data_IF_571070315745
#
_entry.id   IF_571070315745
#
_cell.length_a   1.000
_cell.length_b   1.000
_cell.length_c   1.000
_cell.angle_alpha   90.00
_cell.angle_beta   90.00
_cell.angle_gamma   90.00
#
_symmetry.space_group_name_H-M   'P 1'
#
loop_
_entity.id
_entity.type
_entity.pdbx_description
1 polymer ?
#
# COMPACT_ATOMS: atom_id res chain seq x y z
N UNK A 1 11.38 -8.54 -36.79
CA UNK A 1 10.63 -7.69 -35.72
C UNK A 1 11.57 -7.14 -34.68
N UNK A 2 12.24 -8.14 -33.97
CA UNK A 2 13.21 -8.07 -32.58
C UNK A 2 14.11 -6.98 -33.24
N UNK A 3 14.88 -6.81 -34.06
CA UNK A 3 15.88 -6.01 -34.63
C UNK A 3 15.56 -5.35 -35.31
N UNK A 4 14.22 -4.65 -35.69
CA UNK A 4 13.83 -3.48 -36.25
C UNK A 4 13.13 -2.59 -35.04
N UNK A 5 12.86 -3.36 -34.11
CA UNK A 5 12.35 -2.71 -32.84
C UNK A 5 12.55 -1.65 -31.80
N UNK A 6 12.09 -0.45 -31.52
CA UNK A 6 12.41 0.52 -31.16
C UNK A 6 12.82 0.41 -29.23
N UNK A 7 11.25 -0.34 -29.00
CA UNK A 7 11.30 -0.20 -27.44
C UNK A 7 10.42 -1.64 -27.63
N UNK A 8 10.36 -2.72 -26.53
CA UNK A 8 9.91 -3.88 -26.27
C UNK A 8 9.50 -3.70 -24.60
N UNK A 9 8.62 -4.00 -24.51
CA UNK A 9 7.83 -3.91 -22.96
C UNK A 9 7.07 -5.29 -22.81
N UNK A 10 7.46 -5.89 -21.96
CA UNK A 10 7.13 -7.14 -21.07
C UNK A 10 7.55 -6.99 -19.50
N UNK A 11 6.87 -8.18 -18.88
CA UNK A 11 7.55 -7.98 -17.23
C UNK A 11 8.47 -8.66 -17.09
N UNK A 12 9.50 -8.74 -15.98
CA UNK A 12 10.70 -8.97 -15.70
C UNK A 12 11.21 -10.51 -15.91
N UNK A 13 9.73 -11.10 -16.02
CA UNK A 13 9.84 -12.51 -15.80
C UNK A 13 9.97 -13.08 -17.38
N UNK A 14 8.95 -12.32 -18.08
CA UNK A 14 8.96 -12.98 -19.56
C UNK A 14 10.60 -12.44 -20.11
N UNK A 15 11.27 -11.15 -19.79
CA UNK A 15 12.21 -11.36 -19.88
C UNK A 15 13.56 -11.98 -19.33
N UNK A 16 13.28 -12.51 -18.22
CA UNK A 16 14.01 -13.45 -18.25
C UNK A 16 14.44 -14.91 -18.78
N UNK A 17 12.96 -15.43 -19.07
CA UNK A 17 12.77 -16.43 -19.60
C UNK A 17 12.95 -16.73 -20.63
N UNK A 18 13.32 -15.65 -21.99
CA UNK A 18 13.60 -15.60 -23.25
C UNK A 18 14.88 -14.48 -23.19
N UNK A 19 15.87 -15.17 -22.52
CA UNK A 19 17.05 -14.68 -23.24
C UNK A 19 17.93 -14.19 -24.27
N UNK A 20 16.72 -14.94 -25.27
CA UNK A 20 17.68 -15.04 -27.01
C UNK A 20 17.07 -13.47 -27.09
N UNK A 21 16.09 -12.31 -26.79
CA UNK A 21 15.92 -11.09 -26.70
C UNK A 21 17.21 -10.17 -26.86
N UNK A 22 17.63 -10.41 -26.05
CA UNK A 22 19.15 -10.06 -25.65
C UNK A 22 20.35 -10.34 -26.86
N UNK A 23 20.48 -11.57 -27.20
CA UNK A 23 21.00 -11.81 -28.19
C UNK A 23 20.91 -11.67 -29.71
N UNK A 24 19.93 -11.60 -29.85
CA UNK A 24 19.54 -10.60 -31.14
C UNK A 24 19.28 -9.88 -31.14
N UNK A 25 19.46 -8.37 -29.93
CA UNK A 25 19.83 -7.23 -30.29
C UNK A 25 20.07 -6.35 -28.91
N UNK A 26 21.36 -5.80 -28.95
CA UNK A 26 21.94 -5.11 -27.74
C UNK A 26 20.91 -3.44 -27.27
N UNK A 27 20.18 -3.49 -26.06
CA UNK A 27 19.58 -2.56 -25.31
C UNK A 27 20.40 -1.14 -25.19
N UNK A 28 20.42 -0.30 -25.03
CA UNK A 28 20.97 0.63 -24.47
C UNK A 28 20.89 1.12 -23.31
N UNK A 29 19.05 0.77 -23.02
CA UNK A 29 18.48 1.21 -21.91
C UNK A 29 17.46 0.59 -21.51
N UNK A 30 17.34 0.01 -20.22
CA UNK A 30 16.30 -0.32 -19.07
C UNK A 30 15.62 0.32 -18.84
N UNK A 31 14.32 0.42 -18.72
CA UNK A 31 13.46 1.32 -17.24
C UNK A 31 12.52 0.45 -16.62
N UNK A 32 12.48 0.50 -16.01
CA UNK A 32 11.74 -1.07 -14.20
C UNK A 32 11.12 -0.53 -13.80
N UNK A 33 9.86 -0.34 -13.90
CA UNK A 33 8.49 -0.02 -13.23
C UNK A 33 8.29 -0.63 -11.97
N UNK A 34 8.04 -0.32 -10.69
CA UNK A 34 7.81 -0.94 -9.74
C UNK A 34 8.74 -1.76 -9.44
N UNK A 35 9.93 -0.96 -9.63
CA UNK A 35 11.20 -2.38 -8.96
C UNK A 35 11.46 -2.28 -7.24
N UNK A 36 10.91 -1.70 -6.77
CA UNK A 36 10.81 -1.99 -5.60
C UNK A 36 9.93 -3.20 -4.83
N UNK A 37 9.67 -3.88 -5.85
CA UNK A 37 8.74 -5.08 -5.66
C UNK A 37 9.13 -6.20 -6.22
N UNK A 38 10.41 -5.96 -7.31
CA UNK A 38 11.28 -6.86 -7.27
C UNK A 38 12.75 -7.36 -6.67
N UNK A 39 12.53 -8.78 -6.33
CA UNK A 39 13.59 -9.65 -5.64
C UNK A 39 15.11 -8.91 -6.54
N UNK A 40 16.58 -8.30 -6.24
CA UNK A 40 17.45 -8.33 -6.66
C UNK A 40 17.33 -9.66 -7.72
N UNK A 41 17.67 -10.70 -7.10
CA UNK A 41 18.02 -11.60 -8.41
C UNK A 41 17.36 -11.94 -10.01
N UNK A 42 16.17 -11.42 -9.79
CA UNK A 42 15.63 -11.31 -11.04
C UNK A 42 15.46 -9.81 -11.65
N UNK A 43 16.53 -9.33 -11.37
CA UNK A 43 16.60 -8.00 -12.38
C UNK A 43 18.04 -8.45 -12.67
N UNK A 44 19.09 -8.92 -11.90
CA UNK A 44 21.01 -9.03 -12.45
C UNK A 44 20.87 -9.45 -13.82
N UNK A 45 19.85 -10.52 -14.00
CA UNK A 45 20.10 -10.75 -15.41
C UNK A 45 19.18 -10.05 -16.72
N UNK A 46 18.69 -8.89 -16.45
CA UNK A 46 18.26 -7.89 -16.91
C UNK A 46 19.11 -7.04 -17.14
N UNK A 47 19.76 -6.40 -16.29
CA UNK A 47 20.41 -5.32 -15.90
C UNK A 47 22.16 -5.63 -16.74
N UNK A 48 22.53 -6.75 -16.56
CA UNK A 48 23.66 -7.21 -16.84
C UNK A 48 23.47 -7.03 -18.66
N UNK A 49 22.53 -6.85 -18.77
CA UNK A 49 22.12 -7.22 -20.80
C UNK A 49 21.56 -5.44 -21.58
N UNK A 50 21.93 -4.52 -20.57
CA UNK A 50 22.13 -3.39 -21.00
C UNK A 50 23.13 -2.54 -20.60
N UNK A 51 23.37 -1.33 -21.03
CA UNK A 51 24.33 -0.21 -20.81
C UNK A 51 23.99 0.38 -19.77
N UNK A 52 22.84 0.57 -19.65
CA UNK A 52 22.27 1.80 -18.60
C UNK A 52 20.79 1.50 -17.84
N UNK A 53 20.21 1.66 -17.09
CA UNK A 53 19.32 1.96 -16.26
C UNK A 53 18.46 2.57 -15.39
N UNK A 54 17.38 2.56 -15.30
CA UNK A 54 16.58 3.64 -14.57
C UNK A 54 15.51 2.47 -13.79
N UNK A 55 15.01 2.59 -12.53
CA UNK A 55 14.37 1.91 -11.79
C UNK A 55 13.50 2.98 -10.80
N UNK A 56 12.67 2.60 -11.67
CA UNK A 56 11.19 3.26 -11.01
C UNK A 56 10.44 2.54 -9.81
N UNK A 57 10.12 3.22 -8.45
CA UNK A 57 9.53 2.20 -7.19
C UNK A 57 9.82 3.50 -6.23
N UNK A 58 8.92 2.51 -5.03
CA UNK A 58 8.59 3.43 -3.89
C UNK A 58 9.10 2.56 -2.88
N UNK A 59 10.04 2.51 -1.85
CA UNK A 59 10.21 1.59 -1.12
C UNK A 59 9.63 1.51 0.29
N UNK A 60 8.71 3.02 0.44
CA UNK A 60 7.82 3.27 1.18
C UNK A 60 6.33 2.42 1.41
N UNK A 61 6.40 1.65 0.01
CA UNK A 61 4.75 0.79 -0.19
C UNK A 61 5.54 -0.46 -0.16
N UNK A 62 4.81 -1.45 -0.28
CA UNK A 62 4.64 -3.44 -0.64
C UNK A 62 5.98 -3.54 -1.23
N UNK A 63 7.03 -4.07 -0.48
CA UNK A 63 7.86 -5.17 -1.09
C UNK A 63 7.49 -5.91 -1.76
N UNK A 64 8.72 -6.48 -2.46
CA UNK A 64 8.42 -8.32 -2.96
C UNK A 64 8.04 -9.05 -1.90
N UNK A 65 7.42 -9.87 -2.75
CA UNK A 65 6.73 -11.06 -1.63
C UNK A 65 7.70 -12.10 -1.99
N UNK A 66 7.95 -12.94 -0.19
CA UNK A 66 9.42 -13.22 -0.20
C UNK A 66 8.78 -14.49 0.82
N UNK A 67 9.19 -16.27 0.50
CA UNK A 67 8.46 -17.35 1.14
C UNK A 67 9.59 -17.24 2.50
N UNK A 68 10.69 -16.53 2.16
CA UNK A 68 11.98 -17.33 3.34
C UNK A 68 11.59 -16.32 4.55
N UNK A 69 11.91 -16.67 5.95
CA UNK A 69 11.80 -15.85 7.20
C UNK A 69 12.60 -14.61 7.00
N UNK A 70 12.55 -13.47 7.88
CA UNK A 70 13.28 -12.73 8.23
C UNK A 70 14.86 -12.73 8.78
N UNK A 71 14.42 -14.17 9.40
CA UNK A 71 15.94 -14.34 10.17
C UNK A 71 16.76 -15.15 9.13
N UNK A 72 16.16 -16.46 8.50
CA UNK A 72 16.67 -17.07 7.62
C UNK A 72 17.23 -15.99 6.10
N UNK A 73 16.98 -14.73 6.12
CA UNK A 73 17.10 -13.96 4.78
C UNK A 73 17.95 -13.14 5.25
N UNK A 74 18.37 -12.85 6.59
CA UNK A 74 19.13 -11.84 7.10
C UNK A 74 20.97 -12.08 6.82
N UNK A 75 21.41 -11.54 6.51
CA UNK A 75 22.90 -11.12 6.35
C UNK A 75 23.92 -11.14 8.02
N UNK A 76 24.49 -12.36 8.42
CA UNK A 76 25.28 -11.71 9.45
C UNK A 76 26.56 -10.85 9.82
N UNK A 77 26.21 -9.66 10.67
CA UNK A 77 27.09 -8.70 10.96
C UNK A 77 28.51 -9.64 11.19
N UNK A 78 29.54 -8.31 11.16
CA UNK A 78 30.51 -8.98 10.83
C UNK A 78 31.46 -9.81 12.43
N UNK A 79 30.70 -9.60 13.91
CA UNK A 79 30.38 -9.88 15.16
C UNK A 79 30.17 -11.71 15.10
N UNK A 80 29.33 -12.17 14.00
CA UNK A 80 28.73 -13.78 13.87
C UNK A 80 30.16 -14.24 13.20
N UNK A 81 30.95 -13.95 12.83
CA UNK A 81 32.12 -14.54 11.84
C UNK A 81 32.72 -15.71 12.39
N UNK A 82 32.61 -16.57 13.10
CA UNK A 82 32.88 -17.68 13.90
C UNK A 82 31.86 -19.01 12.91
N UNK A 83 31.61 -18.47 12.06
CA UNK A 83 30.76 -19.82 11.49
C UNK A 83 31.42 -19.58 9.91
N UNK A 84 32.58 -20.06 9.67
CA UNK A 84 33.44 -20.00 8.48
C UNK A 84 32.46 -20.13 7.06
N UNK A 85 32.33 -18.70 6.43
CA UNK A 85 31.87 -18.48 5.10
C UNK A 85 33.08 -18.26 4.53
N UNK A 86 33.03 -18.32 3.75
CA UNK A 86 33.94 -17.93 2.38
C UNK A 86 33.42 -16.67 1.35
N UNK A 87 32.81 -15.52 1.88
CA UNK A 87 32.44 -14.61 2.14
C UNK A 87 32.93 -13.27 2.78
N UNK A 88 33.78 -12.34 2.34
CA UNK A 88 34.40 -11.40 3.17
C UNK A 88 32.68 -10.30 3.21
N UNK A 89 32.54 -10.31 4.40
CA UNK A 89 31.16 -9.87 4.88
C UNK A 89 31.57 -7.73 4.77
N UNK A 90 32.64 -7.65 4.97
CA UNK A 90 33.10 -6.64 4.67
C UNK A 90 32.81 -6.16 3.07
N UNK A 91 32.33 -6.64 2.27
CA UNK A 91 31.89 -6.68 0.68
C UNK A 91 30.58 -6.17 1.06
N UNK A 92 29.65 -6.97 1.53
CA UNK A 92 28.36 -7.11 1.85
C UNK A 92 27.94 -5.62 2.48
N UNK A 93 28.69 -5.70 3.79
CA UNK A 93 28.76 -4.17 4.22
C UNK A 93 28.83 -2.51 3.28
N UNK A 94 29.63 -3.16 2.48
CA UNK A 94 29.97 -1.46 2.00
C UNK A 94 29.01 -1.88 0.62
N UNK A 95 28.34 -2.63 0.17
CA UNK A 95 26.97 -2.65 -0.77
C UNK A 95 26.17 -2.25 0.14
N UNK A 96 25.57 -1.78 1.28
CA UNK A 96 24.68 -2.21 2.02
C UNK A 96 23.70 -3.69 1.86
N UNK A 97 24.44 -4.67 1.40
CA UNK A 97 23.25 -5.88 1.55
C UNK A 97 23.23 -6.19 3.01
N UNK A 98 22.01 -5.52 3.63
CA UNK A 98 21.76 -6.43 4.86
C UNK A 98 20.72 -7.80 5.23
N UNK A 99 19.50 -7.51 4.07
CA UNK A 99 18.79 -8.47 4.13
C UNK A 99 18.64 -9.19 2.41
N UNK A 100 18.50 -10.40 2.11
CA UNK A 100 18.03 -11.10 1.05
C UNK A 100 16.75 -10.59 0.31
N UNK A 101 15.77 -10.20 1.85
CA UNK A 101 14.62 -9.53 1.23
C UNK A 101 14.36 -8.53 0.41
N UNK A 102 15.33 -7.63 0.60
CA UNK A 102 15.47 -6.40 0.16
C UNK A 102 15.47 -6.06 -1.53
N UNK A 103 14.46 -5.28 -2.19
CA UNK A 103 15.10 -5.25 -3.69
C UNK A 103 15.99 -4.09 -3.96
N UNK A 104 16.49 -4.64 -5.15
CA UNK A 104 17.64 -4.00 -5.46
C UNK A 104 17.69 -2.41 -5.43
N UNK A 105 16.11 -1.68 -5.56
CA UNK A 105 15.93 -0.29 -6.14
C UNK A 105 16.13 0.09 -3.91
N UNK A 106 15.15 -0.40 -2.67
CA UNK A 106 15.71 -0.23 -1.70
C UNK A 106 17.35 -0.32 -1.29
N UNK A 107 17.94 -1.38 -1.63
CA UNK A 107 18.99 -1.10 -1.50
C UNK A 107 20.15 0.09 -1.77
N UNK A 108 20.21 0.14 -3.22
CA UNK A 108 20.85 1.30 -4.08
C UNK A 108 20.02 2.66 -3.86
N UNK A 109 19.14 3.12 -2.66
CA UNK A 109 18.87 4.07 -2.52
C UNK A 109 19.33 4.26 -0.95
N UNK A 110 19.74 3.49 -0.42
CA UNK A 110 19.89 3.33 0.82
C UNK A 110 21.88 3.16 0.86
N UNK A 111 22.61 2.85 -0.07
CA UNK A 111 23.89 2.84 -0.33
C UNK A 111 24.23 4.14 -0.98
N UNK A 112 23.42 4.62 -1.83
CA UNK A 112 23.36 6.48 -2.36
C UNK A 112 23.38 7.41 -0.90
N UNK A 113 22.52 7.03 -0.29
CA UNK A 113 22.06 7.81 1.23
C UNK A 113 23.49 7.92 1.78
N UNK A 114 23.80 6.68 2.05
CA UNK A 114 25.43 6.03 3.02
C UNK A 114 27.00 7.45 2.34
N UNK A 115 26.95 6.73 0.82
CA UNK A 115 27.76 7.69 0.26
C UNK A 115 27.22 9.30 0.12
N UNK A 116 26.00 9.56 0.66
CA UNK A 116 25.75 10.61 0.75
C UNK A 116 25.62 11.69 -1.17
N UNK A 117 25.29 10.78 -1.70
CA UNK A 117 25.19 11.18 -3.54
C UNK A 117 23.53 11.26 -3.51
N UNK A 118 23.48 12.06 -4.08
CA UNK A 118 22.16 12.51 -4.89
C UNK A 118 21.76 12.51 -6.63
N UNK A 119 22.77 12.29 -7.09
CA UNK A 119 22.77 12.43 -8.51
C UNK A 119 22.25 11.97 -9.31
N UNK A 120 22.12 10.68 -8.52
CA UNK A 120 22.04 9.05 -9.27
C UNK A 120 19.93 9.10 -8.60
N UNK A 121 19.69 9.52 -7.87
CA UNK A 121 18.72 9.59 -7.09
C UNK A 121 17.46 10.60 -7.80
N UNK A 122 16.31 10.53 -8.51
CA UNK A 122 15.21 11.04 -8.86
C UNK A 122 14.17 11.25 -7.83
N UNK A 123 13.11 12.04 -7.23
CA UNK A 123 11.92 12.47 -6.33
C UNK A 123 11.59 13.16 -7.59
N UNK A 124 9.89 11.94 -7.61
CA UNK A 124 8.67 12.16 -8.13
C UNK A 124 8.09 12.66 -6.99
N UNK A 125 8.36 14.08 -6.50
CA UNK A 125 6.99 14.86 -5.53
C UNK A 125 5.38 15.28 -5.75
N UNK A 126 5.23 15.28 -6.73
CA UNK A 126 4.02 15.47 -7.34
C UNK A 126 3.11 14.32 -7.85
N UNK A 127 2.10 13.85 -7.55
CA UNK A 127 0.87 13.04 -7.00
C UNK A 127 -0.15 13.38 -7.52
N UNK A 128 -0.80 12.76 -8.37
CA UNK A 128 -2.15 12.92 -9.14
C UNK A 128 -3.20 12.13 -8.43
N UNK A 129 -3.25 11.87 -7.19
CA UNK A 129 -4.01 10.36 -6.48
C UNK A 129 -4.62 11.06 -5.29
N UNK A 130 -4.16 11.24 -4.67
CA UNK A 130 -4.83 11.70 -2.83
C UNK A 130 -5.30 12.64 -3.43
N UNK A 131 -6.56 13.13 -3.13
CA UNK A 131 -6.85 14.81 -2.42
C UNK A 131 -5.75 14.95 -0.97
N UNK A 132 -5.46 16.25 -1.38
CA UNK A 132 -4.75 17.32 -0.27
C UNK A 132 -5.09 16.60 1.09
N UNK A 133 -6.00 16.79 1.67
CA UNK A 133 -6.32 16.29 2.74
C UNK A 133 -5.78 14.93 3.30
N UNK A 134 -5.96 13.92 2.19
CA UNK A 134 -5.91 12.76 2.82
C UNK A 134 -4.19 12.81 2.74
N UNK A 135 -3.48 12.96 1.53
CA UNK A 135 -1.95 13.27 1.48
C UNK A 135 -1.24 13.77 2.43
N UNK A 136 -1.93 14.52 3.69
CA UNK A 136 -1.22 14.79 4.64
C UNK A 136 -1.39 14.18 5.61
N UNK A 137 -1.56 12.78 6.08
CA UNK A 137 -1.54 12.00 6.95
C UNK A 137 0.00 11.21 6.23
N UNK A 138 0.11 10.71 5.25
CA UNK A 138 1.08 9.92 4.59
C UNK A 138 1.96 10.88 4.40
N UNK A 139 2.07 12.34 4.36
CA UNK A 139 3.43 13.14 4.17
C UNK A 139 4.29 13.85 5.69
N UNK A 140 2.98 13.40 6.46
CA UNK A 140 3.37 13.92 7.87
C UNK A 140 4.10 12.21 8.20
N UNK A 141 3.93 10.91 8.35
CA UNK A 141 4.42 9.98 8.95
C UNK A 141 4.90 9.27 7.81
N UNK A 142 5.01 9.34 6.21
CA UNK A 142 5.78 8.28 5.40
C UNK A 142 6.69 9.26 4.68
N UNK A 143 6.46 10.33 4.35
CA UNK A 143 6.73 10.85 3.13
C UNK A 143 7.42 12.22 3.82
N UNK A 144 8.42 12.15 4.83
CA UNK A 144 8.36 13.41 5.68
C UNK A 144 9.84 14.35 4.55
N UNK A 145 10.99 13.49 4.34
CA UNK A 145 11.73 14.07 3.24
C UNK A 145 11.57 14.58 2.02
N UNK A 146 10.33 13.51 1.29
CA UNK A 146 9.98 13.70 -0.05
C UNK A 146 9.16 14.74 -0.35
N UNK A 147 8.01 15.16 0.86
CA UNK A 147 6.93 16.16 0.72
C UNK A 147 5.82 16.09 -0.53
N UNK A 148 5.30 15.24 -0.58
CA UNK A 148 4.60 14.83 -1.65
C UNK A 148 3.72 16.29 -2.02
N UNK A 149 3.39 16.67 -3.23
CA UNK A 149 2.30 18.04 -3.59
C UNK A 149 1.16 17.66 -4.81
N UNK A 150 0.01 17.72 -4.33
CA UNK A 150 -0.64 17.81 -5.61
C UNK A 150 -0.37 18.52 -6.84
N UNK A 151 -0.48 17.53 -8.13
CA UNK A 151 -0.78 17.76 -9.82
C UNK A 151 -1.87 18.55 -9.86
N UNK A 152 -2.86 19.47 -9.14
CA UNK A 152 -3.44 20.24 -8.93
C UNK A 152 -4.54 19.62 -10.16
N UNK A 153 -4.93 18.06 -9.88
CA UNK A 153 -6.56 17.06 -10.93
C UNK A 153 -7.32 18.13 -10.45
N UNK A 154 -8.63 18.22 -11.46
CA UNK A 154 -9.67 18.20 -11.00
C UNK A 154 -10.62 17.92 -9.23
N UNK A 155 -10.66 16.71 -9.06
CA UNK A 155 -10.76 16.10 -7.83
C UNK A 155 -9.86 16.57 -6.70
N UNK A 156 -8.41 17.06 -6.68
CA UNK A 156 -7.50 17.92 -5.75
C UNK A 156 -8.02 18.81 -5.26
N UNK A 157 -8.54 19.44 -6.41
CA UNK A 157 -9.26 21.10 -6.22
C UNK A 157 -10.72 21.16 -5.29
N UNK A 158 -11.11 20.16 -5.42
CA UNK A 158 -12.68 20.01 -4.66
C UNK A 158 -12.64 20.61 -3.43
N UNK A 159 -13.46 21.35 -2.84
CA UNK A 159 -13.02 22.08 -1.36
C UNK A 159 -14.58 21.06 -0.72
N UNK A 160 -15.23 20.10 -1.17
CA UNK A 160 -16.07 19.59 -0.84
C UNK A 160 -16.28 18.24 -1.12
N UNK A 161 -17.15 17.46 -0.64
CA UNK A 161 -17.37 16.06 -1.36
C UNK A 161 -18.87 16.05 -2.17
N UNK A 162 -18.28 15.98 -3.57
CA UNK A 162 -19.86 15.82 -4.28
C UNK A 162 -20.86 15.06 -3.93
N UNK A 163 -21.20 14.80 -2.90
CA UNK A 163 -22.11 13.78 -2.38
C UNK A 163 -23.58 15.09 -2.38
N UNK A 164 -24.56 15.28 -2.93
CA UNK A 164 -25.67 15.98 -3.27
C UNK A 164 -27.14 15.66 -2.53
N UNK A 165 -26.93 14.49 -2.18
CA UNK A 165 -28.28 14.31 -1.30
C UNK A 165 -28.46 14.94 0.19
N UNK A 166 -29.44 15.19 0.57
CA UNK A 166 -29.83 15.18 2.07
C UNK A 166 -29.03 14.27 2.60
N UNK A 167 -28.57 14.76 3.94
CA UNK A 167 -28.28 13.45 4.97
C UNK A 167 -29.26 12.78 5.79
N UNK A 168 -29.58 11.70 6.40
CA UNK A 168 -30.78 11.38 6.51
C UNK A 168 -30.24 10.94 8.34
N UNK A 169 -28.66 11.23 8.84
CA UNK A 169 -28.34 10.97 10.12
C UNK A 169 -26.95 11.66 10.00
N UNK A 170 -26.22 11.59 11.43
CA UNK A 170 -24.79 12.28 12.08
C UNK A 170 -23.94 11.75 11.05
N UNK A 171 -24.18 10.40 10.68
CA UNK A 171 -23.24 9.64 9.98
C UNK A 171 -23.52 9.98 8.57
N UNK A 172 -23.76 10.22 7.96
CA UNK A 172 -24.39 10.84 6.25
C UNK A 172 -23.45 12.37 6.48
N UNK A 173 -24.10 13.03 7.75
CA UNK A 173 -22.79 14.58 8.08
C UNK A 173 -21.55 14.32 7.86
N UNK A 174 -20.85 13.31 8.90
CA UNK A 174 -19.86 13.25 8.29
C UNK A 174 -19.00 12.72 7.09
N UNK A 175 -19.78 11.80 6.96
CA UNK A 175 -19.68 11.11 5.57
C UNK A 175 -18.72 12.55 4.37
N UNK A 176 -19.91 13.75 4.22
CA UNK A 176 -20.51 14.95 3.39
C UNK A 176 -18.84 15.80 4.30
N UNK A 177 -18.55 15.62 5.26
CA UNK A 177 -17.68 17.01 6.07
C UNK A 177 -16.18 16.38 5.72
N UNK A 178 -15.64 15.15 6.04
CA UNK A 178 -14.93 14.44 6.38
C UNK A 178 -14.42 13.98 5.06
N UNK A 179 -12.82 13.69 4.47
CA UNK A 179 -12.01 12.81 3.92
C UNK A 179 -11.11 11.91 4.58
N UNK A 180 -10.78 12.16 5.83
CA UNK A 180 -10.37 11.17 6.21
C UNK A 180 -11.46 10.58 7.97
N UNK A 181 -11.96 9.17 7.19
CA UNK A 181 -13.06 9.12 8.72
C UNK A 181 -12.73 7.58 9.50
N UNK A 182 -12.71 7.72 10.69
CA UNK A 182 -12.42 6.88 11.27
C UNK A 182 -13.89 6.15 12.37
N UNK A 183 -14.08 4.98 11.79
CA UNK A 183 -15.58 4.05 12.83
C UNK A 183 -15.11 3.54 13.81
N UNK A 184 -15.09 3.44 15.15
CA UNK A 184 -14.81 2.17 15.83
C UNK A 184 -15.72 1.62 15.70
N UNK A 185 -15.11 0.22 15.91
CA UNK A 185 -16.00 -1.15 15.73
C UNK A 185 -15.50 -1.84 16.76
N UNK A 186 -16.54 -2.91 17.26
CA UNK A 186 -16.09 -3.28 18.90
C UNK A 186 -15.67 -4.62 18.47
N UNK A 187 -15.41 -5.33 19.33
CA UNK A 187 -15.17 -6.89 19.72
C UNK A 187 -16.63 -7.95 19.53
N UNK A 188 -16.35 -8.65 18.19
CA UNK A 188 -17.40 -9.50 17.68
C UNK A 188 -16.79 -10.59 17.46
N UNK A 189 -17.08 -11.33 18.78
CA UNK A 189 -16.94 -13.23 18.46
C UNK A 189 -18.43 -14.05 18.52
N UNK A 190 -18.08 -14.53 17.35
CA UNK A 190 -19.59 -15.42 17.04
C UNK A 190 -18.69 -16.36 17.60
N UNK A 191 -19.92 -17.97 18.05
CA UNK A 191 -19.20 -19.38 18.04
C UNK A 191 -19.55 -19.87 16.95
N UNK A 192 -17.34 -20.57 16.63
CA UNK A 192 -17.04 -21.61 16.01
C UNK A 192 -16.96 -20.48 14.93
N UNK A 193 -16.61 -19.65 14.65
CA UNK A 193 -16.54 -18.10 13.56
C UNK A 193 -14.56 -17.57 13.68
N UNK A 194 -13.76 -18.00 12.61
CA UNK A 194 -12.40 -17.87 12.29
C UNK A 194 -12.65 -16.11 13.12
N UNK A 195 -11.26 -16.12 14.26
CA UNK A 195 -11.05 -14.65 14.43
C UNK A 195 -10.57 -13.59 13.39
N UNK A 196 -10.38 -14.73 12.30
CA UNK A 196 -9.84 -13.59 10.78
C UNK A 196 -11.42 -12.73 10.30
N UNK A 197 -12.41 -12.81 11.19
CA UNK A 197 -13.64 -12.41 10.76
C UNK A 197 -14.01 -11.12 12.00
N UNK A 198 -14.54 -10.26 11.66
CA UNK A 198 -15.09 -9.61 12.33
C UNK A 198 -16.85 -8.91 11.91
N UNK A 199 -17.51 -9.85 12.13
CA UNK A 199 -19.33 -9.26 11.92
C UNK A 199 -19.69 -8.13 11.77
N UNK A 200 -19.20 -6.99 12.83
CA UNK A 200 -20.01 -6.05 13.38
C UNK A 200 -19.32 -4.97 12.41
N UNK A 201 -17.09 -4.95 11.71
CA UNK A 201 -16.73 -4.03 11.11
C UNK A 201 -17.35 -4.56 9.77
N UNK A 202 -17.84 -6.05 9.12
CA UNK A 202 -18.17 -6.47 8.57
C UNK A 202 -20.02 -5.27 8.50
N UNK A 203 -20.80 -5.50 9.49
CA UNK A 203 -22.06 -5.13 8.93
C UNK A 203 -21.39 -2.97 8.92
N UNK A 204 -21.23 -2.46 9.35
CA UNK A 204 -20.53 -1.10 8.79
C UNK A 204 -19.94 -0.66 7.62
N UNK A 205 -19.11 -1.88 7.37
CA UNK A 205 -18.56 -1.86 5.77
C UNK A 205 -19.70 -1.49 4.38
N UNK A 206 -21.04 -2.74 5.24
CA UNK A 206 -21.89 -2.95 4.34
C UNK A 206 -23.08 -1.55 4.25
N UNK A 207 -23.43 -0.59 5.47
CA UNK A 207 -23.83 0.22 5.41
C UNK A 207 -23.34 1.36 4.86
N UNK A 208 -21.73 1.77 4.91
CA UNK A 208 -21.12 2.61 4.01
C UNK A 208 -20.87 2.35 2.84
N UNK A 209 -21.13 1.41 2.15
CA UNK A 209 -21.60 1.08 0.76
C UNK A 209 -22.66 1.72 0.22
N UNK A 210 -23.43 1.41 1.24
CA UNK A 210 -25.07 1.60 0.60
C UNK A 210 -25.59 2.85 0.65
N UNK A 211 -24.87 3.87 1.69
CA UNK A 211 -24.66 5.45 1.76
C UNK A 211 -24.11 5.69 0.77
N UNK A 212 -22.88 5.52 0.30
CA UNK A 212 -21.89 5.73 -0.72
C UNK A 212 -22.54 5.46 -2.39
N UNK A 213 -23.34 4.80 -2.79
CA UNK A 213 -24.10 4.42 -3.40
C UNK A 213 -25.39 5.20 -3.69
N UNK A 214 -25.88 5.19 -2.92
CA UNK A 214 -26.96 6.35 -2.24
C UNK A 214 -26.59 8.10 -2.99
N UNK A 215 -25.45 8.18 -2.34
CA UNK A 215 -24.82 9.73 -2.78
C UNK A 215 -24.27 9.95 -4.08
N UNK A 216 -23.72 8.64 -4.94
CA UNK A 216 -23.03 9.10 -6.15
C UNK A 216 -24.29 8.59 -7.05
N UNK A 217 -25.48 8.25 -6.69
CA UNK A 217 -27.08 7.89 -7.90
C UNK A 217 -26.15 7.39 -8.97
N UNK A 218 -26.52 8.02 -10.00
CA UNK A 218 -26.45 7.59 -11.11
C UNK A 218 -24.96 7.54 -11.43
N UNK A 219 -24.32 8.47 -11.10
CA UNK A 219 -22.32 8.77 -10.82
C UNK A 219 -21.87 7.87 -10.56
N UNK A 220 -22.91 6.34 -9.77
CA UNK A 220 -22.07 5.42 -9.32
C UNK A 220 -21.27 4.48 -9.91
N UNK A 221 -19.90 4.38 -10.04
CA UNK A 221 -19.08 3.16 -11.52
C UNK A 221 -18.72 2.03 -10.11
N UNK A 222 -18.85 1.04 -10.36
CA UNK A 222 -18.23 -0.36 -9.50
C UNK A 222 -16.99 -0.39 -9.99
N UNK A 223 -16.23 -0.12 -10.59
CA UNK A 223 -14.88 -0.17 -10.84
C UNK A 223 -13.96 1.03 -10.35
N UNK A 224 -14.74 2.37 -10.09
CA UNK A 224 -14.32 3.45 -10.04
C UNK A 224 -14.35 4.23 -8.64
N UNK A 225 -15.78 4.24 -8.63
CA UNK A 225 -16.22 4.97 -6.71
C UNK A 225 -15.88 4.58 -5.71
N UNK A 226 -15.89 2.91 -5.60
CA UNK A 226 -15.29 2.33 -4.18
C UNK A 226 -14.61 1.27 -3.74
N UNK A 227 -14.01 0.77 -2.87
CA UNK A 227 -13.09 -0.26 -3.27
C UNK A 227 -13.41 -0.40 -1.40
N UNK A 228 -13.52 -2.05 -0.97
CA UNK A 228 -12.46 -2.43 0.31
C UNK A 228 -11.77 -2.90 0.08
N UNK A 229 -10.83 -2.49 1.18
CA UNK A 229 -9.80 -3.60 1.42
C UNK A 229 -9.66 -4.04 3.20
N UNK A 230 -9.33 -5.17 3.31
CA UNK A 230 -9.18 -6.47 4.82
C UNK A 230 -8.04 -6.29 4.68
N UNK A 231 -7.65 -7.05 5.49
CA UNK A 231 -6.44 -7.96 5.60
C UNK A 231 -6.94 -9.55 5.50
N UNK A 232 -8.10 -10.05 5.52
CA UNK A 232 -8.02 -11.11 5.60
C UNK A 232 -8.85 -12.06 4.88
N UNK A 233 -9.17 -12.59 3.62
CA UNK A 233 -9.73 -13.20 2.98
C UNK A 233 -11.26 -13.93 3.65
N UNK A 234 -11.87 -14.07 4.53
CA UNK A 234 -12.58 -14.40 5.28
C UNK A 234 -13.57 -13.50 5.34
N UNK A 235 -12.91 -11.79 6.12
CA UNK A 235 -13.70 -11.13 5.98
C UNK A 235 -14.50 -10.75 4.75
N UNK A 236 -13.57 -11.07 3.34
CA UNK A 236 -14.32 -10.40 2.14
C UNK A 236 -15.80 -11.34 1.79
N UNK A 237 -15.87 -12.53 1.99
CA UNK A 237 -16.94 -13.42 2.11
C UNK A 237 -17.75 -12.97 3.20
N UNK A 238 -17.87 -12.51 4.35
CA UNK A 238 -18.66 -11.96 5.29
C UNK A 238 -19.34 -10.51 4.57
N UNK A 239 -18.06 -9.67 4.10
CA UNK A 239 -18.88 -8.27 3.31
C UNK A 239 -19.75 -9.03 2.31
N UNK A 240 -19.29 -9.62 1.23
CA UNK A 240 -19.79 -10.00 0.09
C UNK A 240 -21.78 -10.30 0.59
N UNK A 241 -21.46 -11.21 1.41
CA UNK A 241 -22.79 -12.30 2.12
C UNK A 241 -23.63 -10.53 2.43
N UNK A 242 -23.11 -9.10 3.41
CA UNK A 242 -23.78 -8.40 3.63
C UNK A 242 -24.38 -7.70 2.48
N UNK A 243 -23.62 -7.60 1.15
CA UNK A 243 -23.84 -6.80 0.28
C UNK A 243 -25.07 -7.85 -0.35
N UNK A 244 -24.68 -9.02 -0.78
CA UNK A 244 -25.65 -9.75 -1.22
C UNK A 244 -27.29 -9.46 -0.75
N UNK A 245 -27.54 -9.52 0.73
CA UNK A 245 -28.66 -9.27 1.15
C UNK A 245 -29.03 -7.51 0.81
N UNK A 246 -28.09 -6.53 0.50
CA UNK A 246 -28.74 -5.66 -0.09
C UNK A 246 -29.59 -6.04 -1.17
N UNK A 247 -29.13 -6.34 -2.10
CA UNK A 247 -30.03 -6.14 -3.37
C UNK A 247 -29.69 -5.06 -4.14
N UNK A 248 -28.40 -4.78 -4.42
CA UNK A 248 -28.20 -3.86 -5.17
C UNK A 248 -27.09 -4.18 -6.38
N UNK A 249 -27.15 -4.74 -7.55
CA UNK A 249 -26.32 -5.28 -8.32
C UNK A 249 -24.82 -4.40 -8.45
N UNK A 250 -25.00 -3.19 -8.57
CA UNK A 250 -24.04 -2.42 -8.76
C UNK A 250 -22.93 -2.82 -7.28
N UNK A 251 -23.17 -2.76 -6.42
CA UNK A 251 -22.39 -2.93 -5.28
C UNK A 251 -21.78 -4.47 -5.19
N UNK A 252 -22.70 -5.72 -5.56
CA UNK A 252 -21.93 -6.90 -6.16
C UNK A 252 -20.61 -6.70 -7.02
N UNK A 253 -20.69 -5.73 -7.97
CA UNK A 253 -19.09 -6.02 -8.54
C UNK A 253 -18.07 -5.11 -8.32
N UNK A 254 -18.31 -4.09 -7.11
CA UNK A 254 -17.29 -3.69 -6.58
C UNK A 254 -16.17 -4.33 -6.28
N UNK A 255 -14.69 -3.96 -6.51
CA UNK A 255 -13.64 -4.51 -5.67
C UNK A 255 -13.62 -4.81 -4.22
N UNK A 256 -13.72 -6.13 -3.78
CA UNK A 256 -13.36 -6.05 -2.15
C UNK A 256 -12.15 -6.98 -2.18
N UNK A 257 -10.56 -6.80 -1.42
CA UNK A 257 -9.98 -7.38 -1.57
C UNK A 257 -8.58 -7.19 -0.84
N UNK A 258 -7.64 -8.01 -0.47
CA UNK A 258 -6.51 -7.78 0.11
C UNK A 258 -5.42 -6.38 0.14
N UNK A 259 -4.70 -6.09 0.62
CA UNK A 259 -3.78 -4.73 0.49
C UNK A 259 -2.97 -5.02 -0.83
N UNK A 260 -2.03 -6.45 -0.36
CA UNK A 260 -1.38 -6.64 -1.48
C UNK A 260 -2.14 -6.78 -2.84
N UNK A 261 -3.13 -6.97 -3.07
CA UNK A 261 -4.35 -7.14 -4.01
C UNK A 261 -4.58 -5.84 -5.02
N UNK A 262 -4.73 -5.10 -3.82
CA UNK A 262 -5.27 -3.72 -3.93
C UNK A 262 -3.74 -2.20 -4.97
N UNK A 263 -2.73 -3.16 -4.54
CA UNK A 263 -1.36 -2.19 -4.97
C UNK A 263 -1.47 -2.41 -6.67
N UNK A 264 -1.04 -1.11 -6.72
CA UNK A 264 -1.20 -0.38 -8.30
C UNK A 264 -2.62 0.29 -8.75
N UNK A 265 -4.05 -0.11 -7.94
CA UNK A 265 -5.28 0.23 -8.23
C UNK A 265 -5.71 1.68 -7.08
N UNK A 266 -6.74 2.43 -7.56
CA UNK A 266 -7.65 3.63 -6.53
C UNK A 266 -8.98 3.60 -7.31
N UNK A 267 -9.30 3.84 -6.30
CA UNK A 267 -11.03 3.92 -6.10
C UNK A 267 -11.50 5.74 -5.34
N UNK A 268 -12.40 6.33 -5.45
CA UNK A 268 -12.56 7.81 -5.47
C UNK A 268 -12.74 7.58 -3.63
N UNK A 269 -13.40 6.41 -3.22
CA UNK A 269 -13.46 6.21 -1.64
C UNK A 269 -13.05 4.28 -1.52
N UNK A 270 -11.95 4.55 -0.68
CA UNK A 270 -11.68 3.43 -0.12
C UNK A 270 -11.91 3.42 1.12
N UNK A 271 -12.82 1.90 1.80
CA UNK A 271 -12.96 1.75 3.00
C UNK A 271 -12.39 0.61 3.28
N UNK A 272 -11.25 0.82 4.56
CA UNK A 272 -10.19 -0.49 4.93
C UNK A 272 -11.17 -0.63 6.59
N UNK A 273 -11.25 -2.19 6.24
CA UNK A 273 -11.51 -2.71 7.89
C UNK A 273 -10.47 -3.37 8.16
N UNK A 274 -10.13 -3.14 8.97
CA UNK A 274 -8.98 -3.46 10.11
C UNK A 274 -8.85 -5.15 10.19
N UNK A 275 -10.13 -5.43 10.94
CA UNK A 275 -10.94 -6.70 11.10
C UNK A 275 -10.55 -7.86 11.91
N UNK A 276 -9.42 -7.11 12.43
CA UNK A 276 -8.36 -7.20 14.28
C UNK A 276 -9.25 -7.43 15.83
N UNK A 277 -9.29 -8.75 16.34
CA UNK A 277 -9.88 -8.83 17.20
C UNK A 277 -8.87 -9.25 18.71
N UNK A 278 -7.86 -9.52 18.38
CA UNK A 278 -6.44 -9.69 18.85
C UNK A 278 -5.13 -8.88 19.33
N UNK A 279 -4.87 -8.81 20.38
CA UNK A 279 -3.68 -7.94 20.06
C UNK A 279 -2.39 -8.50 18.95
N UNK A 280 -2.11 -10.10 19.17
CA UNK A 280 -1.36 -10.83 17.95
C UNK A 280 -1.59 -10.32 16.56
N UNK A 281 -3.05 -10.15 16.40
CA UNK A 281 -3.06 -9.58 14.75
C UNK A 281 -2.40 -8.59 14.19
N UNK A 282 -1.89 -7.91 15.57
CA UNK A 282 -1.45 -6.33 15.42
C UNK A 282 0.03 -6.40 14.11
N UNK A 283 0.44 -7.61 15.14
CA UNK A 283 1.95 -8.20 14.73
C UNK A 283 1.82 -8.23 12.76
N UNK A 284 0.74 -9.03 12.34
CA UNK A 284 0.17 -9.11 10.97
C UNK A 284 -0.20 -8.54 10.08
N UNK A 285 -0.64 -7.59 11.08
CA UNK A 285 -1.54 -6.15 10.18
C UNK A 285 -0.19 -5.01 10.18
N UNK A 286 0.90 -4.66 11.16
CA UNK A 286 2.00 -4.02 10.79
C UNK A 286 3.46 -4.87 10.36
N UNK A 287 3.23 -6.03 9.84
CA UNK A 287 4.14 -7.06 9.33
C UNK A 287 5.44 -6.64 8.29
N UNK A 288 5.21 -5.27 7.86
CA UNK A 288 6.09 -4.64 6.67
C UNK A 288 6.28 -2.96 6.98
N UNK A 289 6.22 -2.80 8.37
CA UNK A 289 7.08 -2.12 9.00
C UNK A 289 8.52 -2.26 9.08
N UNK A 290 9.32 -0.25 8.94
CA UNK A 290 10.70 -0.36 9.29
C UNK A 290 10.62 0.73 9.88
N UNK A 291 12.04 0.91 10.52
CA UNK A 291 12.07 2.93 11.12
C UNK A 291 13.73 3.24 10.13
N UNK A 292 12.89 4.45 9.77
CA UNK A 292 13.67 5.51 9.53
C UNK A 292 13.57 6.48 9.61
N UNK A 293 14.95 7.28 10.18
CA UNK A 293 14.81 8.42 10.74
C UNK A 293 14.01 9.11 12.07
N UNK A 294 13.86 7.32 12.25
CA UNK A 294 13.11 7.76 13.69
C UNK A 294 11.87 7.58 13.79
N UNK A 295 11.38 7.34 12.40
CA UNK A 295 10.07 7.41 12.14
C UNK A 295 9.08 5.51 11.62
N UNK A 296 8.54 5.51 12.24
CA UNK A 296 8.12 3.86 11.85
C UNK A 296 7.12 4.04 10.09
N UNK A 297 7.87 3.82 9.57
CA UNK A 297 6.98 3.60 8.28
C UNK A 297 6.09 2.09 8.40
N UNK A 298 5.04 2.32 8.26
CA UNK A 298 3.86 1.18 8.09
C UNK A 298 3.68 0.77 6.46
N UNK A 299 4.76 0.17 5.72
CA UNK A 299 4.14 -0.39 4.00
C UNK A 299 2.52 -0.14 4.22
N UNK A 300 1.89 -1.39 4.73
CA UNK A 300 0.56 -2.04 4.50
C UNK A 300 -0.12 -0.47 4.60
N UNK A 301 -0.45 0.35 5.73
CA UNK A 301 -1.00 0.95 6.18
C UNK A 301 -1.14 2.17 4.97
N UNK A 302 0.49 2.96 4.93
CA UNK A 302 0.79 3.62 3.07
C UNK A 302 -0.32 3.06 2.15
N UNK A 303 0.45 2.01 1.11
CA UNK A 303 -0.29 1.24 0.29
C UNK A 303 -2.66 1.48 0.93
N UNK A 304 -2.76 1.11 1.71
CA UNK A 304 -3.95 1.38 1.73
C UNK A 304 -4.56 2.94 1.65
N UNK A 305 -3.62 3.82 2.55
CA UNK A 305 -4.25 5.14 2.34
C UNK A 305 -4.29 5.68 0.90
N UNK A 306 -3.07 5.72 0.48
CA UNK A 306 -2.36 6.10 -1.09
C UNK A 306 -3.28 5.37 -2.10
N UNK A 307 -4.25 4.36 -1.78
CA UNK A 307 -5.68 4.15 -2.86
C UNK A 307 -6.69 5.23 -2.73
N UNK A 308 -6.93 5.93 -1.69
CA UNK A 308 -8.01 6.48 -1.99
C UNK A 308 -7.58 7.98 -2.90
N UNK A 309 -8.28 8.24 -3.47
CA UNK A 309 -8.78 9.65 -4.01
C UNK A 309 -9.19 10.73 -3.78
N UNK A 310 -10.44 10.60 -3.23
CA UNK A 310 -11.48 11.66 -2.64
C UNK A 310 -11.48 11.55 -1.10
N UNK A 311 -11.87 10.10 -0.76
CA UNK A 311 -12.25 9.71 0.80
C UNK A 311 -11.63 8.43 1.10
N UNK A 312 -11.36 8.61 2.46
CA UNK A 312 -10.34 7.45 2.92
C UNK A 312 -11.35 7.37 4.33
N UNK A 313 -11.82 6.03 4.30
CA UNK A 313 -12.69 5.48 5.49
C UNK A 313 -12.38 4.18 6.54
N UNK A 314 -12.25 4.12 7.62
CA UNK A 314 -11.31 2.94 7.91
C UNK A 314 -12.49 2.84 9.18
N UNK A 315 -12.30 1.67 9.83
CA UNK A 315 -13.54 0.72 11.20
C UNK A 315 -12.05 -0.26 11.36
N UNK A 316 -12.27 -0.08 12.77
CA UNK A 316 -11.56 -0.82 13.31
C UNK A 316 -12.11 -0.76 14.64
N UNK A 317 -11.13 -1.95 15.84
CA UNK A 317 -11.41 -1.94 16.91
C UNK A 317 -10.45 -0.77 17.80
N UNK A 318 -10.73 0.33 18.45
CA UNK A 318 -9.74 1.31 19.13
C UNK A 318 -9.13 0.74 20.16
N UNK A 319 -9.25 -0.58 21.01
CA UNK A 319 -8.79 -0.73 22.25
C UNK A 319 -7.97 -1.70 21.62
N UNK A 320 -7.77 -2.12 20.23
CA UNK A 320 -6.83 -3.20 19.99
C UNK A 320 -5.68 -2.61 19.34
N UNK A 321 -6.30 -1.57 18.55
CA UNK A 321 -5.62 -1.01 17.75
C UNK A 321 -4.15 0.37 18.25
N UNK A 322 -4.71 0.94 19.59
CA UNK A 322 -3.95 2.01 20.27
C UNK A 322 -2.93 1.17 20.88
N UNK A 323 -2.48 -0.20 21.05
CA UNK A 323 -1.53 -1.21 21.32
C UNK A 323 -0.13 -1.01 20.44
N UNK A 324 -0.70 -0.50 18.82
CA UNK A 324 0.41 -0.23 18.07
C UNK A 324 0.30 1.34 18.16
N UNK A 325 1.87 1.88 17.74
CA UNK A 325 1.66 3.48 17.83
C UNK A 325 1.29 4.42 16.23
N UNK A 326 1.53 3.41 15.30
CA UNK A 326 1.30 4.03 13.66
C UNK A 326 -0.08 3.99 14.04
N UNK A 327 -1.09 2.94 14.65
CA UNK A 327 -2.73 2.66 14.06
C UNK A 327 -3.04 4.29 15.49
N UNK A 328 -2.28 4.14 16.50
CA UNK A 328 -2.51 5.13 17.61
C UNK A 328 -2.51 6.64 17.16
N UNK A 329 -1.51 7.19 16.32
CA UNK A 329 -1.27 8.42 15.56
C UNK A 329 -2.22 8.53 14.37
N UNK A 330 -2.98 7.65 14.01
CA UNK A 330 -3.79 7.36 12.96
C UNK A 330 -5.15 8.07 13.35
N UNK A 331 -5.58 7.33 14.53
CA UNK A 331 -6.87 7.75 14.86
C UNK A 331 -6.64 9.00 15.83
N UNK A 332 -5.50 9.55 16.49
CA UNK A 332 -5.10 10.84 17.18
C UNK A 332 -5.53 11.62 15.94
N UNK A 333 -4.93 11.54 14.68
CA UNK A 333 -4.95 12.56 13.35
C UNK A 333 -6.07 13.06 13.07
N UNK A 334 -7.07 11.74 13.01
CA UNK A 334 -8.30 11.44 12.09
C UNK A 334 -9.47 12.14 13.12
N UNK A 335 -9.25 12.31 14.42
CA UNK A 335 -9.80 13.15 15.49
C UNK A 335 -9.40 14.41 15.84
N UNK A 336 -8.16 14.61 15.50
CA UNK A 336 -7.69 16.15 15.12
C UNK A 336 -8.27 16.99 14.14
N UNK A 337 -8.86 16.25 12.90
CA UNK A 337 -9.49 16.61 12.07
C UNK A 337 -10.84 16.49 12.19
N UNK A 338 -11.25 16.45 13.00
CA UNK A 338 -12.99 15.78 13.59
C UNK A 338 -13.88 14.98 12.54
N UNK A 339 -13.05 13.96 11.74
CA UNK A 339 -13.44 12.79 11.38
C UNK A 339 -13.84 11.37 12.31
N UNK A 340 -13.68 11.62 13.41
CA UNK A 340 -14.02 10.58 14.42
C UNK A 340 -15.20 10.33 14.95
N UNK A 341 -16.00 9.32 14.33
CA UNK A 341 -17.03 9.05 15.17
C UNK A 341 -17.29 8.47 16.33
#
# INVERSE_FOLDING_TARGET
YIIGTRVIVGTTSMMTSKPFIFLLKHFKLAIIDESSQILEPNLIGLLSAVDKFILIGDYKQLPAVVQQSEQDSGIPTINDSQKGGIIDMSILQDICLTNCRNSLFERLIHWEDYEERSEFIGILRRQGRMHPEIAEFPNRMFYRREKLEPVPCPHQLETELSYTLPSEDALDDLLKEHRMIFLPSKFCKEPNVSDKINANEAAIVVDLLRRIHRFYGERFDAKKTVGVIVPYRNQIAMVRKGIEKLGIPELEKISIDTIERYQGSQRDVIIYSFTIQNIWQLDFLAGNSFVEDGAIIDRKLNVAITRARKQMIMTGNPEILRNNQIFSELMNYVKEKGGYF
#
